data_IF_786946904892
#
_entry.id   IF_786946904892
#
_cell.length_a   1.000
_cell.length_b   1.000
_cell.length_c   1.000
_cell.angle_alpha   90.00
_cell.angle_beta   90.00
_cell.angle_gamma   90.00
#
_symmetry.space_group_name_H-M   'P 1'
#
loop_
_entity.id
_entity.type
_entity.pdbx_description
1 polymer ?
#
# COMPACT_ATOMS: atom_id res chain seq x y z
N UNK A 1 2.71 -14.12 3.37
CA UNK A 1 3.11 -13.31 2.47
C UNK A 1 3.03 -12.24 3.48
N UNK A 2 4.76 -11.43 3.39
CA UNK A 2 4.89 -10.20 4.10
C UNK A 2 4.00 -8.61 3.75
N UNK A 3 4.59 -7.53 4.52
CA UNK A 3 3.87 -6.52 3.93
C UNK A 3 4.55 -5.96 2.77
N UNK A 4 5.76 -6.12 2.32
CA UNK A 4 6.46 -6.00 1.40
C UNK A 4 5.90 -6.72 0.04
N UNK A 5 6.09 -8.04 0.51
CA UNK A 5 4.87 -8.93 -0.69
C UNK A 5 3.99 -8.48 -1.26
N UNK A 6 2.82 -7.83 -0.34
CA UNK A 6 1.53 -7.70 -0.52
C UNK A 6 1.79 -6.41 -1.25
N UNK A 7 2.50 -5.08 -1.04
CA UNK A 7 2.57 -4.19 -1.80
C UNK A 7 3.09 -4.42 -3.18
N UNK A 8 4.15 -5.10 -3.09
CA UNK A 8 4.41 -5.58 -4.84
C UNK A 8 3.60 -6.26 -5.58
N UNK A 9 2.87 -7.40 -5.03
CA UNK A 9 1.70 -7.58 -5.32
C UNK A 9 0.39 -6.84 -5.86
N UNK A 10 0.12 -5.73 -4.98
CA UNK A 10 -1.00 -4.90 -5.50
C UNK A 10 -0.64 -4.02 -6.47
N UNK A 11 0.74 -3.69 -6.22
CA UNK A 11 1.66 -2.73 -7.63
C UNK A 11 0.97 -3.33 -9.05
N UNK A 12 1.50 -4.53 -9.02
CA UNK A 12 1.73 -5.96 -9.69
C UNK A 12 0.07 -5.77 -10.38
N UNK A 13 -0.64 -5.94 -9.75
CA UNK A 13 -1.93 -6.49 -10.07
C UNK A 13 -2.66 -4.99 -11.14
N UNK A 14 -2.32 -4.10 -10.10
CA UNK A 14 -3.15 -2.47 -10.43
C UNK A 14 -2.11 -2.52 -11.83
N UNK A 15 -0.89 -2.95 -12.31
CA UNK A 15 -0.03 -2.56 -12.98
C UNK A 15 0.60 -0.90 -13.06
N UNK A 16 1.04 -0.49 -11.81
CA UNK A 16 1.53 0.28 -11.59
C UNK A 16 2.88 0.23 -11.09
N UNK A 17 3.57 1.68 -11.53
CA UNK A 17 5.13 1.30 -10.97
C UNK A 17 4.95 2.20 -9.31
N UNK A 18 5.70 1.81 -8.46
CA UNK A 18 6.05 2.19 -7.38
C UNK A 18 6.14 4.06 -7.51
N UNK A 19 6.98 4.57 -8.24
CA UNK A 19 6.75 5.76 -8.82
C UNK A 19 5.45 6.37 -9.00
N UNK A 20 4.57 5.93 -9.62
CA UNK A 20 3.56 6.45 -10.00
C UNK A 20 2.73 6.33 -9.08
N UNK A 21 2.45 5.68 -8.16
CA UNK A 21 1.94 5.09 -7.21
C UNK A 21 1.63 6.45 -5.97
N UNK A 22 3.31 6.64 -5.98
CA UNK A 22 4.21 7.28 -4.55
C UNK A 22 3.53 9.05 -5.02
N UNK A 23 3.74 9.54 -6.70
CA UNK A 23 2.89 10.76 -6.92
C UNK A 23 1.44 10.70 -7.11
N UNK A 24 0.64 9.33 -6.86
CA UNK A 24 -0.95 9.60 -7.15
C UNK A 24 -1.53 9.61 -5.66
N UNK A 25 -0.40 9.09 -4.71
CA UNK A 25 -0.61 9.19 -3.35
C UNK A 25 -0.11 10.83 -2.41
N UNK A 26 0.41 11.40 -3.91
CA UNK A 26 0.87 13.56 -3.30
C UNK A 26 2.17 13.10 -2.29
N UNK A 27 3.12 12.22 -2.76
CA UNK A 27 4.31 11.92 -2.02
C UNK A 27 5.00 11.86 -3.16
N UNK A 28 6.70 12.62 -2.76
CA UNK A 28 7.74 12.51 -3.32
C UNK A 28 7.65 11.20 -4.82
N UNK A 29 8.01 10.94 -5.69
CA UNK A 29 8.44 10.03 -6.45
C UNK A 29 9.16 8.85 -6.29
N UNK A 30 9.79 9.01 -5.15
CA UNK A 30 10.88 7.81 -4.78
C UNK A 30 10.23 7.46 -3.55
N UNK A 31 9.18 7.84 -2.98
CA UNK A 31 8.78 7.67 -1.54
C UNK A 31 8.53 6.66 -1.36
N UNK A 32 8.06 5.52 -1.84
CA UNK A 32 7.85 3.86 -1.81
C UNK A 32 9.32 3.24 -2.00
N UNK A 33 10.10 3.68 -2.95
CA UNK A 33 11.47 3.01 -3.31
C UNK A 33 12.24 3.72 -1.95
N UNK A 34 12.39 4.47 -1.76
CA UNK A 34 13.51 5.00 -0.18
C UNK A 34 12.86 4.82 0.70
N UNK A 35 11.46 4.42 1.51
CA UNK A 35 10.85 3.68 2.48
C UNK A 35 11.01 2.09 2.69
N UNK A 36 11.14 1.23 1.36
CA UNK A 36 11.67 0.16 1.16
C UNK A 36 13.13 -0.42 1.68
N UNK A 37 14.10 0.80 1.45
CA UNK A 37 15.24 0.55 1.92
C UNK A 37 15.82 1.02 3.49
N UNK A 38 14.90 1.56 3.83
CA UNK A 38 15.34 1.96 5.48
C UNK A 38 15.05 1.27 5.97
N UNK A 39 15.00 -0.42 5.86
CA UNK A 39 14.86 -1.60 7.10
C UNK A 39 13.59 -1.98 6.72
N UNK A 40 13.14 -3.02 7.71
CA UNK A 40 11.66 -2.99 7.91
C UNK A 40 10.22 -2.05 7.25
N UNK A 41 9.78 -2.52 6.41
CA UNK A 41 8.89 -1.48 5.91
C UNK A 41 7.81 -1.22 6.40
N UNK A 42 7.39 -0.24 7.48
CA UNK A 42 6.32 -0.40 8.21
C UNK A 42 5.52 1.21 7.83
N UNK A 43 5.22 1.31 6.82
CA UNK A 43 4.06 2.13 6.19
C UNK A 43 2.84 2.99 7.05
N UNK A 44 2.65 4.04 7.78
CA UNK A 44 1.11 4.34 8.46
C UNK A 44 0.05 3.31 7.97
N UNK A 45 -0.59 3.03 8.48
CA UNK A 45 -2.25 2.75 8.41
C UNK A 45 -3.14 3.55 7.41
N UNK A 46 -2.78 4.72 7.17
CA UNK A 46 -2.99 6.00 6.13
C UNK A 46 -1.99 5.74 4.80
N UNK A 47 -1.37 5.74 4.99
CA UNK A 47 -0.18 5.60 3.90
C UNK A 47 -0.66 4.40 3.38
N UNK A 48 -0.75 3.12 4.17
CA UNK A 48 -1.30 1.73 3.42
C UNK A 48 -2.61 1.85 2.77
N UNK A 49 -3.48 2.74 3.26
CA UNK A 49 -4.79 2.63 2.61
C UNK A 49 -4.73 3.23 1.40
N UNK A 50 -4.12 4.26 1.54
CA UNK A 50 -3.75 5.44 0.43
C UNK A 50 -3.37 4.73 -0.55
N UNK A 51 -2.27 3.85 -0.50
CA UNK A 51 -1.56 3.00 -1.95
C UNK A 51 -2.57 1.95 -1.95
N UNK A 52 -3.61 1.37 -1.04
CA UNK A 52 -4.34 0.38 -1.32
C UNK A 52 -5.56 0.92 -2.24
N UNK A 53 -6.00 1.69 -2.11
CA UNK A 53 -7.07 2.70 -2.86
C UNK A 53 -6.61 3.12 -4.09
N UNK A 54 -5.16 3.48 -4.71
CA UNK A 54 -4.48 3.59 -5.63
C UNK A 54 -4.29 2.22 -6.71
N UNK A 55 -4.69 1.55 -5.80
CA UNK A 55 -4.45 -0.45 -6.41
C UNK A 55 -5.35 -0.64 -7.07
N UNK A 56 -6.72 -0.23 -6.26
CA UNK A 56 -7.81 -0.76 -6.18
C UNK A 56 -8.52 -1.78 -5.25
N UNK A 57 -7.55 -1.86 -4.28
CA UNK A 57 -7.63 -2.57 -3.11
C UNK A 57 -8.41 -1.58 -2.12
N UNK A 58 -9.20 -2.87 -1.17
CA UNK A 58 -9.32 -2.14 0.21
C UNK A 58 -8.61 -2.96 1.05
N UNK A 59 -8.57 -1.69 2.29
CA UNK A 59 -7.83 -1.76 3.47
C UNK A 59 -9.43 -2.84 4.56
N UNK A 60 -9.20 -4.05 4.85
CA UNK A 60 -9.61 -4.04 5.81
C UNK A 60 -9.20 -4.87 6.82
N UNK A 61 -9.71 -5.21 8.04
CA UNK A 61 -9.60 -5.95 9.66
C UNK A 61 -10.70 -7.22 9.31
N UNK A 62 -9.82 -8.08 9.18
CA UNK A 62 -10.74 -9.75 9.18
C UNK A 62 -10.61 -10.32 10.32
N UNK A 63 -11.81 -11.43 11.03
CA UNK A 63 -11.93 -11.79 11.96
C UNK A 63 -12.95 -12.80 11.54
N UNK A 64 -12.71 -14.00 11.44
CA UNK A 64 -13.74 -15.07 11.58
C UNK A 64 -14.89 -14.74 10.84
N UNK A 65 -14.73 -14.40 9.53
CA UNK A 65 -16.04 -14.21 8.06
C UNK A 65 -16.78 -12.77 8.65
N UNK A 66 -16.08 -11.95 9.34
CA UNK A 66 -15.98 -10.19 9.88
C UNK A 66 -15.83 -9.55 8.90
N UNK A 67 -15.58 -8.54 8.35
CA UNK A 67 -15.13 -7.46 8.10
C UNK A 67 -14.89 -6.62 8.18
N UNK A 68 -13.71 -5.26 8.94
CA UNK A 68 -14.05 -3.87 8.71
C UNK A 68 -13.41 -3.23 8.14
N UNK A 69 -14.13 -2.88 7.39
CA UNK A 69 -13.36 -1.97 6.12
C UNK A 69 -12.72 -0.59 7.14
N UNK A 70 -11.61 -0.15 6.53
CA UNK A 70 -10.96 0.60 7.28
C UNK A 70 -10.93 1.71 6.22
N UNK A 71 -12.00 3.14 6.18
CA UNK A 71 -11.80 3.94 5.51
C UNK A 71 -11.87 5.11 6.25
N UNK A 72 -10.71 6.00 5.70
CA UNK A 72 -9.90 7.33 6.49
C UNK A 72 -9.36 8.32 5.70
#
# INVERSE_FOLDING_TARGET
MNTIDALNHMLKQAGRSRSDVSQAIGRHRNFITSSLNRGSWNPTTLTLHAIAQECGYKLVLMRRGDRIEIDT
#
